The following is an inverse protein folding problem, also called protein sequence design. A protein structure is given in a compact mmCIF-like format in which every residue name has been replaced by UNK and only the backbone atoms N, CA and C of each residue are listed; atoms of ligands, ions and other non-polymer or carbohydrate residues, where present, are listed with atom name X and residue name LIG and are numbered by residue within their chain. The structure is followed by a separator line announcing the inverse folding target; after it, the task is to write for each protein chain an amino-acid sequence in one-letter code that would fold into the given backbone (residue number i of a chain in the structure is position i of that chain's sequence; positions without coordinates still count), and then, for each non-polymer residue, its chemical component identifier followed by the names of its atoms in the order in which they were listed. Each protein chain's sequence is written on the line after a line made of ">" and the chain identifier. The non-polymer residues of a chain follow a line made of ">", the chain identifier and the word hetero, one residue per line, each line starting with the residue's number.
data_IF_183231356435
#
_entry.id   IF_183231356435
#
_cell.length_a   1.000
_cell.length_b   1.000
_cell.length_c   1.000
_cell.angle_alpha   90.00
_cell.angle_beta   90.00
_cell.angle_gamma   90.00
#
_symmetry.space_group_name_H-M   'P 1'
#
loop_
_entity.id
_entity.type
_entity.pdbx_description
1 polymer ?
#
# COMPACT_ATOMS: atom_id res chain seq x y z
N UNK A 1 -11.00 -30.69 33.23
CA UNK A 1 -10.00 -31.95 32.60
C UNK A 1 -10.64 -32.52 32.09
N UNK A 2 -11.61 -33.31 32.16
CA UNK A 2 -12.57 -34.73 31.42
C UNK A 2 -13.13 -34.29 29.99
N UNK A 3 -13.76 -32.77 30.14
CA UNK A 3 -14.42 -32.60 28.54
C UNK A 3 -13.26 -32.24 27.85
N UNK A 4 -12.10 -31.27 28.00
CA UNK A 4 -11.08 -31.27 27.20
C UNK A 4 -10.63 -32.42 26.76
N UNK A 5 -10.13 -33.58 27.04
CA UNK A 5 -9.87 -34.76 27.10
C UNK A 5 -10.74 -35.57 26.44
N UNK A 6 -12.11 -35.40 26.12
CA UNK A 6 -12.86 -36.00 25.26
C UNK A 6 -13.46 -35.46 24.08
N UNK A 7 -13.13 -34.17 24.11
CA UNK A 7 -13.42 -33.35 22.74
C UNK A 7 -11.60 -33.82 21.74
N UNK A 8 -10.43 -34.19 22.52
CA UNK A 8 -9.48 -34.36 21.75
C UNK A 8 -9.72 -35.88 21.38
N UNK A 9 -10.28 -36.38 21.96
CA UNK A 9 -10.48 -37.88 21.06
C UNK A 9 -11.07 -38.27 20.15
N UNK A 10 -12.16 -37.07 19.99
CA UNK A 10 -13.40 -36.89 19.11
C UNK A 10 -12.74 -36.54 18.00
N UNK A 11 -11.71 -35.75 18.04
CA UNK A 11 -11.40 -35.52 16.68
C UNK A 11 -10.26 -35.61 15.97
N UNK A 12 -9.65 -36.73 16.94
CA UNK A 12 -8.65 -37.36 16.56
C UNK A 12 -8.58 -38.70 15.88
N UNK A 13 -10.05 -39.38 15.93
CA UNK A 13 -10.44 -40.13 14.91
C UNK A 13 -11.22 -39.96 13.45
N UNK A 14 -10.46 -40.30 12.56
CA UNK A 14 -10.89 -40.52 11.28
C UNK A 14 -11.51 -39.23 10.59
N UNK A 15 -11.04 -38.03 10.32
CA UNK A 15 -11.14 -36.84 9.39
C UNK A 15 -9.91 -36.93 8.46
N UNK A 16 -10.32 -37.25 7.65
CA UNK A 16 -9.14 -37.22 6.71
C UNK A 16 -8.44 -35.97 6.84
N UNK A 17 -6.95 -36.11 6.29
CA UNK A 17 -6.24 -34.39 6.03
C UNK A 17 -6.49 -33.88 5.49
N UNK A 18 -7.79 -33.74 4.52
CA UNK A 18 -8.16 -33.07 3.22
C UNK A 18 -9.53 -31.74 3.70
N UNK A 19 -9.84 -31.90 4.96
CA UNK A 19 -10.72 -30.76 5.00
C UNK A 19 -10.13 -29.85 6.32
N UNK A 20 -10.38 -28.33 6.00
CA UNK A 20 -10.04 -27.21 6.90
C UNK A 20 -11.35 -26.74 7.32
N UNK A 21 -12.08 -27.56 8.24
CA UNK A 21 -13.46 -27.05 9.19
C UNK A 21 -13.06 -25.88 9.76
N UNK A 22 -14.01 -24.95 8.86
CA UNK A 22 -14.72 -23.95 9.99
C UNK A 22 -14.28 -23.52 10.87
N UNK A 23 -14.77 -24.82 11.96
CA UNK A 23 -15.32 -24.69 12.95
C UNK A 23 -13.95 -24.95 13.55
N UNK A 24 -12.82 -25.75 12.96
CA UNK A 24 -11.31 -26.10 13.23
C UNK A 24 -10.41 -25.01 14.24
N UNK A 25 -10.28 -24.20 12.63
CA UNK A 25 -9.81 -22.80 12.87
C UNK A 25 -10.80 -21.77 13.57
N UNK A 26 -11.99 -21.86 13.92
CA UNK A 26 -12.47 -21.21 15.39
C UNK A 26 -11.78 -21.54 16.62
N UNK A 27 -12.25 -23.00 16.34
CA UNK A 27 -11.45 -23.14 17.96
C UNK A 27 -10.52 -22.69 18.20
N UNK A 28 -9.02 -22.92 17.21
CA UNK A 28 -7.75 -22.65 17.25
C UNK A 28 -7.73 -21.24 17.43
N UNK A 29 -8.64 -20.59 16.80
CA UNK A 29 -8.33 -18.84 17.30
C UNK A 29 -8.60 -18.94 18.78
N UNK A 30 -9.49 -19.08 19.00
CA UNK A 30 -10.56 -19.51 20.45
C UNK A 30 -9.67 -19.55 21.40
N UNK A 31 -9.14 -20.79 21.09
CA UNK A 31 -7.90 -21.26 22.16
C UNK A 31 -6.69 -20.25 22.42
N UNK A 32 -6.69 -19.52 21.27
CA UNK A 32 -4.89 -18.45 21.38
C UNK A 32 -3.83 -19.34 20.93
N UNK A 33 -4.44 -20.36 19.92
CA UNK A 33 -3.45 -21.26 19.39
C UNK A 33 -3.37 -20.80 17.88
N UNK A 34 -2.96 -19.66 17.65
CA UNK A 34 -2.65 -19.34 16.51
C UNK A 34 -0.68 -19.80 15.38
N UNK A 35 -0.30 -20.49 16.06
CA UNK A 35 0.93 -20.33 15.51
C UNK A 35 0.93 -21.55 14.62
N UNK A 36 -0.51 -22.50 14.93
CA UNK A 36 -0.89 -23.90 13.87
C UNK A 36 -1.49 -23.24 12.65
N UNK A 37 -1.93 -22.29 12.85
CA UNK A 37 -3.08 -21.89 11.99
C UNK A 37 -2.34 -21.66 9.93
N UNK A 38 -1.33 -21.04 10.47
CA UNK A 38 -0.24 -20.44 8.85
C UNK A 38 -0.28 -21.87 8.06
N UNK A 39 0.56 -22.95 9.35
CA UNK A 39 0.69 -23.75 8.43
C UNK A 39 -0.23 -24.93 8.27
N UNK A 40 -2.05 -25.13 9.58
CA UNK A 40 -2.34 -26.04 8.23
C UNK A 40 -3.33 -25.42 7.45
N UNK A 41 -3.39 -23.85 7.33
CA UNK A 41 -3.95 -23.30 6.05
C UNK A 41 -3.20 -23.94 4.77
N UNK A 42 -1.59 -23.47 4.96
CA UNK A 42 -0.90 -24.07 4.09
C UNK A 42 -0.53 -25.21 3.43
N UNK A 43 -0.49 -26.21 4.36
CA UNK A 43 -0.62 -27.60 4.12
C UNK A 43 -1.65 -28.05 3.28
N UNK A 44 -3.53 -27.32 3.94
CA UNK A 44 -4.58 -27.34 3.23
C UNK A 44 -4.11 -26.88 1.58
N UNK A 45 -3.39 -25.78 1.28
CA UNK A 45 -3.74 -25.45 -0.12
C UNK A 45 -2.53 -25.57 -0.99
N UNK A 46 -1.21 -26.44 -0.13
CA UNK A 46 -0.95 -27.19 -1.14
C UNK A 46 -1.12 -28.61 -1.24
N UNK A 47 -1.95 -29.34 -0.30
CA UNK A 47 -2.41 -30.81 -0.58
C UNK A 47 -3.70 -30.45 -1.78
N UNK A 48 -4.74 -29.64 -2.07
CA UNK A 48 -5.37 -29.05 -2.63
C UNK A 48 -5.00 -28.64 -4.23
N UNK A 49 -3.68 -28.01 -3.93
CA UNK A 49 -3.00 -27.83 -5.18
C UNK A 49 -2.18 -28.77 -5.92
N UNK A 50 -1.50 -29.98 -5.03
CA UNK A 50 -1.19 -31.25 -5.63
C UNK A 50 -2.25 -32.30 -6.45
N UNK A 51 -3.94 -32.16 -5.43
CA UNK A 51 -4.62 -33.29 -6.26
C UNK A 51 -5.51 -32.65 -7.12
N UNK A 52 -5.20 -31.52 -7.37
CA UNK A 52 -5.40 -30.79 -8.41
C UNK A 52 -4.65 -31.42 -10.26
N UNK A 53 -5.79 -32.45 -10.35
CA UNK A 53 -5.28 -33.19 -11.90
C UNK A 53 -6.22 -33.68 -12.73
N UNK A 54 -6.30 -33.24 -13.70
CA UNK A 54 -5.30 -32.38 -14.29
C UNK A 54 -5.59 -30.98 -13.82
N UNK A 55 -4.53 -30.04 -13.12
CA UNK A 55 -4.14 -28.92 -12.86
C UNK A 55 -4.68 -27.89 -13.76
N UNK A 56 -5.78 -27.06 -12.83
CA UNK A 56 -6.09 -26.02 -13.52
C UNK A 56 -6.50 -25.13 -12.52
N UNK A 57 -6.23 -23.44 -13.00
CA UNK A 57 -6.13 -22.53 -11.95
C UNK A 57 -7.79 -22.14 -11.81
N UNK A 58 -8.58 -21.95 -12.98
CA UNK A 58 -9.93 -21.98 -12.70
C UNK A 58 -10.52 -22.64 -11.47
N UNK A 59 -10.75 -24.13 -11.76
CA UNK A 59 -10.80 -25.06 -10.38
C UNK A 59 -10.42 -24.43 -9.08
N UNK A 60 -8.87 -24.52 -8.97
CA UNK A 60 -9.10 -23.55 -7.85
C UNK A 60 -9.56 -22.92 -7.30
N UNK A 61 -9.86 -21.44 -8.17
CA UNK A 61 -10.61 -20.20 -7.78
C UNK A 61 -11.46 -20.21 -7.55
N UNK A 62 -12.42 -21.75 -7.86
CA UNK A 62 -14.00 -21.69 -7.50
C UNK A 62 -13.99 -22.17 -5.67
N UNK A 63 -13.33 -22.80 -5.04
CA UNK A 63 -13.30 -23.15 -3.99
C UNK A 63 -13.03 -22.22 -2.68
N UNK A 64 -13.91 -21.73 -2.39
CA UNK A 64 -14.26 -21.20 -1.01
C UNK A 64 -13.22 -20.79 0.09
N UNK A 65 -12.97 -22.18 0.38
CA UNK A 65 -12.06 -22.72 1.61
C UNK A 65 -10.35 -22.33 1.09
N UNK A 66 -10.07 -22.99 0.11
CA UNK A 66 -8.87 -22.76 -0.48
C UNK A 66 -8.40 -21.13 -0.34
N UNK A 67 -9.47 -20.40 -0.67
CA UNK A 67 -9.26 -19.08 -1.00
C UNK A 67 -9.26 -18.28 0.46
N UNK A 68 -10.14 -18.49 1.38
CA UNK A 68 -9.75 -18.39 2.66
C UNK A 68 -8.38 -18.65 3.32
N UNK A 69 -8.50 -19.81 3.14
CA UNK A 69 -7.17 -20.97 3.65
C UNK A 69 -5.83 -20.32 3.13
N UNK A 70 -5.51 -19.64 1.91
CA UNK A 70 -4.71 -18.88 1.31
C UNK A 70 -4.49 -17.37 2.44
N UNK A 71 -5.10 -16.77 1.97
CA UNK A 71 -5.30 -15.56 3.07
C UNK A 71 -4.61 -15.49 4.31
N UNK A 72 -6.06 -16.48 5.17
CA UNK A 72 -5.09 -16.61 6.70
C UNK A 72 -3.66 -17.45 6.49
N UNK A 73 -3.09 -18.26 5.72
CA UNK A 73 -1.87 -18.74 5.74
C UNK A 73 -1.01 -17.65 5.44
N UNK A 74 -0.90 -16.39 5.02
CA UNK A 74 0.00 -15.56 4.66
C UNK A 74 -0.28 -14.26 5.74
N UNK A 75 -1.58 -14.14 6.05
CA UNK A 75 -1.96 -13.34 7.40
C UNK A 75 -1.29 -13.71 8.32
N UNK A 76 -1.45 -15.36 8.80
CA UNK A 76 -0.56 -15.71 10.37
C UNK A 76 0.70 -15.94 9.84
N UNK A 77 0.82 -15.86 8.72
CA UNK A 77 2.67 -16.00 8.65
C UNK A 77 3.61 -14.85 8.39
N UNK A 78 2.59 -13.58 8.34
CA UNK A 78 3.17 -12.05 8.84
C UNK A 78 3.09 -12.14 10.19
N UNK A 79 2.23 -11.92 10.90
CA UNK A 79 1.72 -11.68 11.84
C UNK A 79 2.36 -12.39 13.49
N UNK A 80 2.54 -13.77 12.75
CA UNK A 80 3.10 -14.85 13.88
C UNK A 80 4.30 -14.74 14.38
N UNK A 81 5.48 -13.92 14.32
CA UNK A 81 6.45 -13.23 14.88
C UNK A 81 5.89 -12.71 16.41
N UNK A 82 4.55 -12.12 16.62
CA UNK A 82 4.38 -11.71 17.85
C UNK A 82 3.55 -12.75 18.63
N UNK A 83 3.82 -13.64 18.79
CA UNK A 83 2.71 -14.72 18.84
C UNK A 83 2.09 -15.07 20.02
N UNK A 84 2.69 -14.26 20.92
CA UNK A 84 2.21 -14.24 22.84
C UNK A 84 0.76 -12.94 22.89
N UNK A 85 0.66 -12.21 21.84
CA UNK A 85 -0.05 -11.10 22.02
C UNK A 85 -1.52 -11.50 21.45
N UNK A 86 -1.51 -11.88 20.27
CA UNK A 86 -2.77 -11.95 19.54
C UNK A 86 -3.21 -13.11 20.51
N UNK A 87 -2.75 -13.94 21.38
CA UNK A 87 -3.48 -15.38 22.00
C UNK A 87 -4.35 -14.61 23.12
N UNK A 88 -3.65 -13.75 24.03
CA UNK A 88 -4.71 -13.00 24.87
C UNK A 88 -6.13 -12.14 24.55
N UNK A 89 -6.42 -11.95 23.14
CA UNK A 89 -7.04 -11.49 22.52
C UNK A 89 -7.73 -11.71 21.80
N UNK A 90 -8.13 -12.28 21.50
CA UNK A 90 -8.98 -12.93 20.24
C UNK A 90 -9.93 -14.15 21.45
N UNK A 91 -10.12 -13.76 22.65
CA UNK A 91 -11.37 -14.28 23.24
C UNK A 91 -12.67 -14.47 22.60
N UNK A 92 -12.70 -13.41 21.89
CA UNK A 92 -14.51 -12.87 21.63
C UNK A 92 -15.09 -13.63 20.20
N UNK A 93 -15.58 -15.14 20.81
CA UNK A 93 -15.86 -16.24 19.82
C UNK A 93 -16.98 -15.11 18.47
N UNK A 94 -17.74 -14.00 19.07
CA UNK A 94 -18.33 -13.61 17.61
C UNK A 94 -17.46 -12.80 17.06
N UNK A 95 -16.68 -11.78 17.40
CA UNK A 95 -15.62 -11.28 16.19
C UNK A 95 -14.80 -12.49 15.58
N UNK A 96 -14.41 -13.45 16.03
CA UNK A 96 -13.56 -14.64 14.96
C UNK A 96 -14.98 -15.47 14.49
N UNK A 97 -16.00 -15.83 14.58
CA UNK A 97 -16.77 -16.05 13.73
C UNK A 97 -16.95 -15.38 12.37
N UNK A 98 -17.36 -13.70 12.65
CA UNK A 98 -17.16 -12.83 11.64
C UNK A 98 -16.17 -12.73 10.52
N UNK A 99 -14.70 -12.58 11.18
CA UNK A 99 -13.80 -12.35 10.49
C UNK A 99 -13.38 -13.86 9.90
N UNK A 100 -14.15 -15.04 9.97
CA UNK A 100 -13.74 -16.16 9.37
C UNK A 100 -15.02 -16.16 7.86
N UNK A 101 -16.26 -15.68 8.08
CA UNK A 101 -17.23 -15.29 6.87
C UNK A 101 -16.81 -14.46 6.36
N UNK A 102 -15.92 -13.24 6.57
CA UNK A 102 -15.20 -12.25 5.77
C UNK A 102 -13.75 -12.62 5.09
N UNK A 103 -13.81 -13.60 4.12
CA UNK A 103 -12.34 -14.02 3.20
C UNK A 103 -11.53 -12.51 3.02
N UNK A 104 -12.03 -11.54 3.22
CA UNK A 104 -12.09 -10.33 1.85
C UNK A 104 -11.12 -9.63 2.91
N UNK A 105 -11.36 -9.61 4.40
CA UNK A 105 -10.48 -8.78 5.55
C UNK A 105 -9.28 -9.48 5.26
N UNK A 106 -9.10 -10.92 5.59
CA UNK A 106 -7.57 -11.23 5.15
C UNK A 106 -7.14 -10.72 3.76
N UNK A 107 -7.59 -11.04 2.93
CA UNK A 107 -7.51 -10.32 1.84
C UNK A 107 -6.68 -8.94 1.73
N UNK A 108 -7.36 -8.06 1.96
CA UNK A 108 -6.86 -6.57 1.78
C UNK A 108 -6.20 -6.55 3.22
N UNK A 109 -5.85 -6.86 4.20
CA UNK A 109 -4.69 -6.77 5.21
C UNK A 109 -3.45 -7.84 4.65
N UNK A 110 -3.64 -8.40 4.37
CA UNK A 110 -2.28 -9.47 3.35
C UNK A 110 -1.59 -8.47 2.52
N UNK A 111 -3.03 -8.08 1.43
CA UNK A 111 -1.83 -7.43 0.74
C UNK A 111 -1.56 -6.11 1.01
N UNK A 112 -2.21 -5.41 1.94
CA UNK A 112 -1.27 -4.08 2.64
C UNK A 112 0.12 -4.60 3.71
N UNK A 113 -0.04 -5.70 3.72
CA UNK A 113 0.87 -6.15 4.45
C UNK A 113 1.05 -5.93 5.81
N UNK A 114 -0.27 -6.39 6.11
CA UNK A 114 0.03 -6.20 8.07
C UNK A 114 0.61 -6.69 8.77
N UNK A 115 1.60 -6.02 9.43
CA UNK A 115 2.94 -6.76 10.35
C UNK A 115 2.16 -5.84 11.86
N UNK A 116 1.28 -5.24 12.44
CA UNK A 116 1.10 -4.65 13.66
C UNK A 116 0.60 -6.16 14.61
N UNK A 117 1.10 -5.90 15.91
CA UNK A 117 0.74 -7.12 16.94
C UNK A 117 -0.60 -6.59 17.16
N UNK A 118 -0.95 -5.55 17.53
CA UNK A 118 -2.27 -5.09 17.61
C UNK A 118 -2.92 -5.08 16.61
N UNK A 119 -2.97 -5.34 15.19
CA UNK A 119 -3.91 -5.35 13.92
C UNK A 119 -5.34 -5.67 14.08
N UNK A 120 -5.47 -7.04 14.92
CA UNK A 120 -6.86 -8.10 14.93
C UNK A 120 -7.83 -7.32 16.46
N UNK A 121 -6.44 -6.49 17.32
CA UNK A 121 -6.88 -6.09 18.60
C UNK A 121 -8.06 -4.68 17.85
N UNK A 122 -7.33 -3.93 17.09
CA UNK A 122 -7.71 -2.59 16.74
C UNK A 122 -8.89 -2.77 15.96
N UNK A 123 -8.70 -3.64 15.14
CA UNK A 123 -9.93 -4.34 14.27
C UNK A 123 -11.17 -4.37 14.51
N UNK A 124 -10.83 -5.72 16.28
CA UNK A 124 -12.08 -5.91 17.01
C UNK A 124 -12.96 -5.06 18.10
N UNK A 125 -12.11 -4.19 18.20
CA UNK A 125 -12.78 -3.02 18.75
C UNK A 125 -13.32 -2.23 18.19
N UNK A 126 -12.99 -1.84 16.79
CA UNK A 126 -13.73 -0.98 16.11
C UNK A 126 -15.37 -2.13 15.71
N UNK A 127 -15.08 -3.17 15.19
CA UNK A 127 -16.29 -4.31 15.26
C UNK A 127 -17.38 -4.14 16.27
N UNK A 128 -16.71 -4.42 17.27
CA UNK A 128 -17.71 -4.08 19.18
C UNK A 128 -18.06 -2.99 18.89
N UNK A 129 -17.46 -2.10 18.31
CA UNK A 129 -17.93 -0.93 18.42
C UNK A 129 -19.38 -0.28 17.72
N UNK A 130 -18.90 -0.79 16.17
CA UNK A 130 -19.68 -0.56 15.09
C UNK A 130 -20.63 -1.66 14.86
N UNK A 131 -20.58 -2.65 15.32
CA UNK A 131 -21.53 -3.74 15.34
C UNK A 131 -21.20 -4.54 14.08
N UNK A 132 -22.25 -6.02 13.69
CA UNK A 132 -21.83 -6.72 13.02
C UNK A 132 -21.72 -6.51 11.75
N UNK A 133 -22.99 -5.09 11.19
CA UNK A 133 -22.52 -4.80 9.78
C UNK A 133 -21.37 -3.90 9.25
N UNK A 134 -20.29 -3.96 9.60
CA UNK A 134 -19.32 -3.41 9.33
C UNK A 134 -19.05 -3.64 7.75
N UNK A 135 -19.39 -3.00 7.38
CA UNK A 135 -19.01 -2.99 6.06
C UNK A 135 -18.70 -1.60 5.04
N UNK A 136 -18.48 -1.99 4.00
CA UNK A 136 -18.06 -0.42 2.85
C UNK A 136 -16.97 0.39 3.30
N UNK A 137 -16.97 1.33 3.26
CA UNK A 137 -16.24 2.20 3.73
C UNK A 137 -15.87 2.39 5.29
N UNK A 138 -16.66 1.99 6.05
CA UNK A 138 -16.84 1.57 7.14
C UNK A 138 -15.75 0.94 7.35
N UNK A 139 -15.61 -0.74 6.54
CA UNK A 139 -15.09 -1.76 6.47
C UNK A 139 -13.73 -0.98 6.46
N UNK A 140 -13.34 -0.45 5.42
CA UNK A 140 -11.98 0.15 4.49
C UNK A 140 -11.45 1.01 5.81
N UNK A 141 -11.92 1.41 6.32
CA UNK A 141 -11.92 2.80 7.26
C UNK A 141 -10.89 1.65 8.40
N UNK A 142 -11.76 0.53 8.92
CA UNK A 142 -11.16 0.02 9.93
C UNK A 142 -10.20 -1.06 10.00
N UNK A 143 -10.06 -1.36 8.96
CA UNK A 143 -8.71 -2.09 8.34
C UNK A 143 -7.66 -0.75 8.32
N UNK A 144 -7.77 -0.10 7.84
CA UNK A 144 -7.10 1.17 7.65
C UNK A 144 -6.55 1.68 8.97
N UNK A 145 -7.27 1.80 9.92
CA UNK A 145 -6.69 1.82 11.33
C UNK A 145 -6.07 0.78 11.82
N UNK A 146 -6.50 -0.76 12.07
CA UNK A 146 -5.81 -1.76 12.26
C UNK A 146 -4.56 -1.93 11.43
N UNK A 147 -4.36 -1.58 9.83
CA UNK A 147 -2.68 -1.48 9.66
C UNK A 147 -1.95 -0.53 10.17
N UNK A 148 -2.44 0.39 11.04
CA UNK A 148 -1.66 1.81 11.30
C UNK A 148 -1.09 1.27 12.84
N UNK A 149 -1.69 0.23 13.33
CA UNK A 149 -1.56 -0.17 14.84
C UNK A 149 0.44 -0.59 14.80
N UNK A 150 1.10 -1.01 13.74
CA UNK A 150 2.44 -1.21 13.68
C UNK A 150 3.05 -0.21 13.63
N UNK A 151 3.06 1.17 13.66
CA UNK A 151 3.21 2.43 14.15
C UNK A 151 2.71 3.59 15.44
N UNK A 152 1.23 2.91 15.63
CA UNK A 152 0.87 3.76 16.48
C UNK A 152 -0.02 2.91 17.74
N UNK A 153 0.23 2.68 19.09
CA UNK A 153 -0.53 2.24 20.06
C UNK A 153 -2.12 2.45 19.40
N UNK A 154 -2.93 1.53 20.33
CA UNK A 154 -4.42 0.79 19.79
C UNK A 154 -5.36 2.48 19.90
N UNK A 155 -4.50 2.86 21.02
CA UNK A 155 -5.95 4.06 21.36
C UNK A 155 -5.88 5.13 20.62
N UNK A 156 -4.30 5.67 20.05
CA UNK A 156 -4.10 6.34 18.70
C UNK A 156 -4.74 6.15 17.47
N UNK A 157 -4.95 4.53 17.61
CA UNK A 157 -5.43 4.15 16.16
C UNK A 157 -6.88 4.33 16.40
N UNK A 158 -7.72 3.95 17.50
CA UNK A 158 -9.19 4.23 17.59
C UNK A 158 -9.45 5.06 17.58
N UNK A 159 -8.17 6.13 18.11
CA UNK A 159 -9.08 7.93 17.93
C UNK A 159 -8.99 8.40 16.31
N UNK A 160 -8.01 8.10 15.47
CA UNK A 160 -8.11 8.52 14.12
C UNK A 160 -9.54 8.02 13.55
N UNK A 161 -9.79 6.77 13.67
CA UNK A 161 -10.99 5.78 13.06
C UNK A 161 -12.12 7.31 13.34
N UNK A 162 -12.41 6.99 15.23
CA UNK A 162 -13.05 7.94 15.38
C UNK A 162 -13.07 9.73 14.58
N UNK A 163 -11.92 10.11 14.54
CA UNK A 163 -12.24 11.39 13.73
C UNK A 163 -12.63 11.28 12.72
N UNK A 164 -11.81 10.69 11.69
CA UNK A 164 -12.36 10.41 10.25
C UNK A 164 -14.35 9.87 9.98
N UNK A 165 -14.22 9.28 11.04
CA UNK A 165 -15.75 8.84 10.84
C UNK A 165 -16.67 10.18 10.95
N UNK A 166 -15.96 10.67 12.38
CA UNK A 166 -17.11 11.89 12.24
C UNK A 166 -17.27 13.08 11.41
N UNK A 167 -16.01 13.62 10.85
CA UNK A 167 -15.59 14.38 9.88
C UNK A 167 -16.36 13.81 8.35
N UNK A 168 -16.66 12.65 8.25
CA UNK A 168 -17.25 11.82 7.43
C UNK A 168 -18.96 12.19 7.33
N UNK A 169 -19.36 12.24 8.70
CA UNK A 169 -20.88 12.08 9.02
C UNK A 169 -21.06 14.11 8.96
N UNK A 170 -20.37 14.88 9.19
CA UNK A 170 -20.05 16.15 8.82
C UNK A 170 -19.95 16.65 7.72
N UNK A 171 -19.75 15.63 6.85
CA UNK A 171 -19.65 16.08 5.29
C UNK A 171 -18.55 17.21 4.99
N UNK A 172 -17.20 17.12 5.95
CA UNK A 172 -16.12 17.70 6.29
C UNK A 172 -14.81 17.48 5.51
N UNK A 173 -15.44 15.88 4.48
CA UNK A 173 -14.08 15.55 3.85
C UNK A 173 -14.42 15.40 2.44
N UNK A 174 -13.55 15.39 1.87
CA UNK A 174 -13.28 15.00 0.05
C UNK A 174 -13.89 13.66 -0.45
N UNK A 175 -15.08 14.29 -1.58
CA UNK A 175 -15.53 12.82 -2.44
C UNK A 175 -14.71 11.54 -2.22
N UNK A 176 -13.50 12.01 -2.34
CA UNK A 176 -11.92 11.02 -2.86
C UNK A 176 -12.25 10.00 -1.57
N UNK A 177 -12.81 10.22 -0.34
CA UNK A 177 -12.31 9.43 0.90
C UNK A 177 -13.36 8.11 0.69
N UNK A 178 -14.76 8.34 0.03
CA UNK A 178 -15.14 6.90 0.54
C UNK A 178 -14.84 5.99 -0.81
N UNK A 179 -13.93 6.33 -1.73
CA UNK A 179 -13.23 5.51 -2.37
C UNK A 179 -11.81 4.76 -2.52
N UNK A 180 -11.44 5.15 -1.08
CA UNK A 180 -9.81 4.74 -0.76
C UNK A 180 -10.03 3.45 -0.05
N UNK A 181 -8.96 2.60 -0.27
CA UNK A 181 -9.09 1.26 -0.45
C UNK A 181 -8.16 1.26 1.41
N UNK A 182 -7.92 -0.23 1.82
CA UNK A 182 -7.33 0.02 3.23
C UNK A 182 -6.35 0.65 3.50
N UNK A 183 -5.29 0.21 2.23
CA UNK A 183 -3.59 0.46 3.01
C UNK A 183 -3.46 2.33 2.10
N UNK A 184 -4.57 2.70 1.70
CA UNK A 184 -4.78 4.01 1.25
C UNK A 184 -5.31 4.73 2.77
N UNK A 185 -6.25 3.75 3.12
CA UNK A 185 -6.44 4.92 4.92
C UNK A 185 -5.34 4.67 5.54
N UNK A 186 -4.55 3.32 5.59
CA UNK A 186 -3.46 3.58 6.50
C UNK A 186 -2.60 4.36 6.51
N UNK A 187 -2.19 5.11 4.85
CA UNK A 187 -1.37 6.03 4.52
C UNK A 187 -2.32 7.47 5.12
N UNK A 188 -3.18 7.51 5.06
CA UNK A 188 -3.95 8.59 6.11
C UNK A 188 -4.04 8.88 7.03
N UNK A 189 -4.17 7.59 8.10
CA UNK A 189 -3.89 7.83 9.50
C UNK A 189 -2.42 7.54 9.97
N UNK A 190 -1.20 7.39 8.98
CA UNK A 190 -0.25 7.53 9.73
C UNK A 190 0.42 8.97 9.61
N UNK A 191 -0.43 9.76 9.03
CA UNK A 191 0.21 11.03 9.12
C UNK A 191 0.60 11.55 10.68
N UNK A 192 1.71 12.33 10.88
CA UNK A 192 2.14 12.97 12.53
C UNK A 192 0.77 13.64 12.93
N UNK A 193 0.01 14.53 12.50
CA UNK A 193 -0.47 15.89 13.00
C UNK A 193 -1.34 15.39 14.04
N UNK A 194 -1.36 16.22 15.20
CA UNK A 194 -2.11 15.61 16.13
C UNK A 194 -4.00 15.74 15.53
N UNK A 195 -5.16 15.45 16.17
CA UNK A 195 -6.20 15.29 15.92
C UNK A 195 -6.50 16.61 16.05
N UNK A 196 -6.39 17.64 16.91
CA UNK A 196 -6.95 18.99 17.22
C UNK A 196 -6.34 19.35 15.70
N UNK A 197 -5.12 19.72 15.62
CA UNK A 197 -4.44 20.12 14.48
C UNK A 197 -5.17 19.93 13.04
N UNK A 198 -5.51 18.90 13.04
CA UNK A 198 -6.38 17.98 11.89
C UNK A 198 -7.83 19.03 11.78
N UNK A 199 -8.50 19.52 12.94
CA UNK A 199 -10.00 19.27 13.01
C UNK A 199 -9.38 21.35 12.85
N UNK A 200 -8.62 21.59 13.11
CA UNK A 200 -8.20 23.12 13.03
C UNK A 200 -8.08 23.31 11.34
N UNK A 201 -7.49 22.57 10.51
CA UNK A 201 -7.06 22.63 9.76
C UNK A 201 -8.24 22.64 8.32
N UNK A 202 -9.31 21.45 9.08
CA UNK A 202 -10.69 21.51 8.44
C UNK A 202 -11.29 22.98 8.76
N UNK A 203 -11.17 23.52 9.58
CA UNK A 203 -11.76 24.98 9.63
C UNK A 203 -11.33 26.08 9.00
N UNK A 204 -9.66 25.51 8.96
CA UNK A 204 -9.21 26.80 7.88
C UNK A 204 -9.42 26.42 7.13
N UNK A 205 -9.26 25.42 6.33
CA UNK A 205 -9.63 25.31 5.29
C UNK A 205 -10.85 25.54 4.01
N UNK A 206 -12.09 25.30 5.54
CA UNK A 206 -13.30 25.45 4.94
C UNK A 206 -13.75 26.91 3.91
N UNK A 207 -12.95 27.74 5.26
CA UNK A 207 -13.29 29.12 4.60
C UNK A 207 -12.29 29.72 3.80
N UNK A 208 -11.56 28.84 2.98
CA UNK A 208 -10.61 29.34 1.42
C UNK A 208 -11.97 28.24 0.27
N UNK A 209 -12.46 28.99 -0.35
CA UNK A 209 -13.23 28.69 -1.58
C UNK A 209 -12.57 28.29 -2.32
N UNK A 210 -11.01 28.13 -2.80
CA UNK A 210 -10.42 27.86 -3.67
C UNK A 210 -9.67 26.47 -3.39
N UNK A 211 -9.69 26.02 -1.81
CA UNK A 211 -9.51 24.76 -1.55
C UNK A 211 -10.48 23.67 -2.05
N UNK A 212 -10.38 23.07 -3.26
CA UNK A 212 -10.97 21.93 -3.69
C UNK A 212 -10.12 20.54 -3.67
N UNK A 213 -11.39 19.56 -4.04
CA UNK A 213 -10.75 17.88 -4.01
C UNK A 213 -9.69 18.03 -5.20
N UNK A 214 -9.99 18.67 -6.53
CA UNK A 214 -9.34 18.67 -7.45
C UNK A 214 -7.58 19.09 -7.73
N UNK A 215 -7.71 20.04 -6.78
CA UNK A 215 -6.46 21.28 -6.60
C UNK A 215 -5.91 21.15 -4.97
N UNK A 216 -6.59 20.41 -4.11
CA UNK A 216 -6.43 20.30 -2.84
C UNK A 216 -4.28 20.28 -2.35
N UNK A 217 -3.98 19.74 -3.29
CA UNK A 217 -2.53 19.44 -2.95
C UNK A 217 -1.67 20.56 -3.51
N UNK A 218 -1.60 21.15 -4.64
CA UNK A 218 -1.92 22.73 -4.80
C UNK A 218 -2.23 24.27 -4.06
N UNK A 219 -3.25 24.03 -3.85
CA UNK A 219 -3.54 24.99 -2.79
C UNK A 219 -3.04 24.99 -1.33
N UNK A 220 -2.86 23.58 -1.21
CA UNK A 220 -2.58 23.35 0.65
C UNK A 220 -0.98 24.08 0.64
N UNK A 221 0.04 24.03 -0.27
CA UNK A 221 1.00 24.52 -0.47
C UNK A 221 1.29 26.53 -0.40
N UNK A 222 -0.19 27.05 -0.99
CA UNK A 222 0.17 28.24 -0.47
C UNK A 222 -0.56 29.06 0.74
N UNK A 223 -1.26 27.91 1.69
CA UNK A 223 -1.46 28.51 2.85
C UNK A 223 -0.08 28.29 4.01
N UNK A 224 1.13 27.62 3.18
CA UNK A 224 2.33 27.71 3.97
C UNK A 224 3.41 28.41 3.27
N UNK A 225 3.56 29.94 4.08
CA UNK A 225 4.22 31.33 3.71
C UNK A 225 5.85 30.59 3.21
N UNK A 226 6.18 30.43 2.35
CA UNK A 226 7.73 30.28 1.95
C UNK A 226 8.50 31.18 2.64
N UNK A 227 9.41 31.07 3.89
CA UNK A 227 10.17 32.47 4.10
C UNK A 227 12.00 31.46 4.84
N UNK A 228 12.68 32.49 4.36
CA UNK A 228 13.73 31.88 5.07
C UNK A 228 14.01 32.63 6.31
N UNK A 229 13.42 33.79 6.42
CA UNK A 229 13.35 34.02 8.13
C UNK A 229 12.19 34.13 8.77
N UNK A 230 11.83 33.79 10.30
CA UNK A 230 10.65 34.10 10.50
C UNK A 230 10.54 36.07 10.60
N UNK A 231 9.18 36.81 11.42
CA UNK A 231 9.33 37.91 11.59
C UNK A 231 10.30 38.75 12.28
N UNK A 232 10.97 37.57 13.33
CA UNK A 232 11.84 38.35 14.08
C UNK A 232 13.10 38.02 13.39
N UNK A 233 13.55 37.43 12.04
CA UNK A 233 14.46 37.53 11.16
C UNK A 233 15.94 36.36 11.97
N UNK A 234 15.21 35.54 12.64
CA UNK A 234 15.93 34.01 12.96
C UNK A 234 15.42 33.75 11.73
N UNK A 235 16.57 32.48 11.15
CA UNK A 235 16.87 31.80 10.17
C UNK A 235 16.37 30.40 10.42
N UNK A 236 15.77 29.82 9.45
CA UNK A 236 15.14 28.83 9.15
C UNK A 236 15.86 27.31 9.42
N UNK A 237 17.20 28.06 9.44
CA UNK A 237 18.41 27.08 9.95
C UNK A 237 18.83 26.64 11.31
N UNK A 238 17.86 27.58 12.15
CA UNK A 238 18.25 27.61 13.29
C UNK A 238 16.78 26.77 14.37
N UNK A 239 16.44 25.81 13.43
CA UNK A 239 15.76 24.75 13.62
C UNK A 239 14.03 25.24 14.58
N UNK A 240 13.91 24.92 15.64
CA UNK A 240 13.12 25.23 16.90
C UNK A 240 12.93 26.89 17.15
N UNK A 241 14.26 27.19 17.14
CA UNK A 241 13.97 28.80 17.56
C UNK A 241 13.60 29.63 15.99
N UNK A 242 13.22 28.61 14.92
CA UNK A 242 12.71 29.35 14.12
C UNK A 242 10.97 30.00 14.47
N UNK A 243 10.56 28.69 15.04
CA UNK A 243 9.13 28.26 15.20
C UNK A 243 8.98 29.29 16.48
N UNK A 244 9.89 30.22 17.09
CA UNK A 244 9.96 30.92 18.60
C UNK A 244 10.04 29.44 19.92
N UNK A 245 10.81 27.71 19.51
CA UNK A 245 10.30 26.74 20.33
C UNK A 245 9.15 26.27 20.39
N UNK A 246 8.33 27.17 19.95
CA UNK A 246 6.54 25.84 19.49
C UNK A 246 6.78 24.81 19.28
N UNK A 247 6.00 23.90 19.83
CA UNK A 247 5.80 22.27 18.90
C UNK A 247 4.88 22.71 17.21
N UNK A 248 5.56 22.12 16.64
CA UNK A 248 5.21 22.21 14.95
C UNK A 248 4.14 21.44 14.90
N UNK A 249 3.23 22.14 14.60
CA UNK A 249 1.37 21.91 13.99
C UNK A 249 1.41 22.79 12.67
N UNK A 250 0.13 22.15 12.13
CA UNK A 250 -0.36 23.03 10.81
C UNK A 250 -0.60 24.57 11.09
N UNK A 251 -0.97 25.01 12.11
CA UNK A 251 -1.23 26.24 12.68
C UNK A 251 -0.18 26.84 12.41
N UNK A 252 1.32 26.45 13.16
CA UNK A 252 2.58 27.08 13.35
C UNK A 252 2.95 27.33 11.76
N UNK A 253 2.93 26.22 10.81
CA UNK A 253 3.36 26.58 9.68
C UNK A 253 2.79 27.31 8.65
N UNK A 254 1.32 27.80 9.01
CA UNK A 254 0.62 28.76 8.61
C UNK A 254 0.97 29.99 9.04
N UNK A 255 1.53 29.87 10.31
CA UNK A 255 1.51 31.43 11.15
C UNK A 255 3.46 31.79 10.50
N UNK A 256 3.99 31.17 10.54
CA UNK A 256 5.78 31.31 10.70
C UNK A 256 6.08 31.44 8.83
N UNK A 257 5.60 29.80 8.22
CA UNK A 257 5.93 29.29 7.20
C UNK A 257 7.46 28.38 6.86
N UNK A 258 8.16 28.86 6.15
CA UNK A 258 9.17 27.61 6.08
C UNK A 258 10.11 27.42 4.87
N UNK A 259 10.49 26.57 4.80
CA UNK A 259 10.86 26.00 3.35
C UNK A 259 10.02 25.07 2.97
N UNK A 260 10.62 24.49 2.06
CA UNK A 260 10.63 23.43 0.87
C UNK A 260 9.86 22.20 2.37
N UNK A 261 10.25 21.99 2.70
CA UNK A 261 10.26 20.70 4.33
C UNK A 261 8.51 21.57 4.73
N UNK A 262 9.03 22.64 5.11
CA UNK A 262 7.27 23.14 6.29
C UNK A 262 6.71 23.51 5.16
N UNK A 263 6.17 23.83 3.60
CA UNK A 263 5.44 24.06 2.41
C UNK A 263 4.84 22.41 2.37
N UNK A 264 5.73 21.21 2.43
CA UNK A 264 6.07 19.65 2.01
C UNK A 264 4.77 19.21 2.93
N UNK A 265 5.01 19.18 4.49
CA UNK A 265 4.17 18.63 5.52
C UNK A 265 3.39 19.25 5.91
N UNK A 266 3.40 20.92 5.82
CA UNK A 266 1.91 20.92 6.04
C UNK A 266 0.69 21.18 4.98
N UNK A 267 1.16 21.06 3.39
CA UNK A 267 0.09 20.85 2.23
C UNK A 267 -0.14 19.39 2.80
N UNK A 268 0.38 18.24 2.96
CA UNK A 268 -0.10 16.72 3.08
C UNK A 268 -0.68 17.10 4.15
N UNK A 269 -0.42 17.87 5.32
CA UNK A 269 -1.38 17.88 6.58
C UNK A 269 -2.92 18.03 5.90
N UNK A 270 -3.04 19.37 5.44
CA UNK A 270 -4.09 19.61 4.91
C UNK A 270 -5.04 18.70 4.29
N UNK A 271 -4.07 18.39 3.28
CA UNK A 271 -4.66 17.61 2.16
C UNK A 271 -5.50 16.12 3.02
N UNK A 272 -5.09 15.70 4.12
CA UNK A 272 -4.83 14.36 5.22
C UNK A 272 -6.58 15.21 5.77
N UNK A 273 -6.34 16.26 6.44
CA UNK A 273 -7.27 17.21 7.35
C UNK A 273 -8.52 16.18 6.43
N UNK A 274 -8.29 16.75 4.94
CA UNK A 274 -10.01 16.93 4.12
C UNK A 274 -10.05 15.52 3.82
N UNK A 275 -9.26 14.29 3.99
CA UNK A 275 -9.69 12.30 4.29
C UNK A 275 -8.90 12.17 2.50
N UNK A 276 -7.95 12.55 2.15
CA UNK A 276 -7.27 12.55 1.05
C UNK A 276 -5.74 12.03 1.56
N UNK A 277 -5.32 10.61 1.34
CA UNK A 277 -4.28 10.04 1.10
C UNK A 277 -3.06 10.93 0.79
N UNK A 278 -1.88 11.61 1.83
CA UNK A 278 -0.41 12.26 1.17
C UNK A 278 0.41 11.98 2.35
N UNK A 279 1.61 12.16 1.74
CA UNK A 279 2.75 11.94 2.46
C UNK A 279 3.91 12.52 1.72
N UNK A 280 5.42 12.73 2.36
CA UNK A 280 5.95 13.71 1.80
C UNK A 280 7.12 12.75 1.53
N UNK A 281 8.01 13.35 0.48
CA UNK A 281 8.95 12.30 -0.51
C UNK A 281 9.95 13.62 -0.68
N UNK A 282 11.28 12.76 -0.77
CA UNK A 282 12.36 13.50 -1.33
C UNK A 282 12.74 13.95 -2.19
N UNK A 283 13.21 14.81 -3.06
CA UNK A 283 13.66 15.02 -4.35
C UNK A 283 15.09 15.62 -4.27
N UNK A 284 16.21 15.51 -5.30
CA UNK A 284 17.52 16.53 -5.27
C UNK A 284 17.40 17.95 -4.37
N UNK A 285 18.04 17.70 -3.10
CA UNK A 285 18.24 19.09 -2.08
C UNK A 285 16.91 19.57 -2.34
N UNK A 286 15.67 18.55 -2.37
CA UNK A 286 14.35 19.34 -2.22
C UNK A 286 13.13 18.36 -1.08
N UNK A 287 12.01 18.83 -0.58
CA UNK A 287 11.26 18.21 -0.12
C UNK A 287 10.24 18.44 -0.46
N UNK A 288 9.23 17.44 -1.22
CA UNK A 288 8.10 17.55 -1.91
C UNK A 288 6.84 16.39 -1.01
N UNK A 289 5.84 16.15 -1.71
CA UNK A 289 4.82 15.67 -1.11
C UNK A 289 4.17 14.63 -2.25
N UNK A 290 3.23 13.62 -1.81
CA UNK A 290 2.60 12.94 -2.90
C UNK A 290 1.26 12.77 -2.22
N UNK A 291 0.13 13.17 -3.42
CA UNK A 291 -1.15 12.77 -2.80
C UNK A 291 -2.13 12.26 -3.53
N UNK A 292 -3.13 12.02 -2.93
CA UNK A 292 -4.32 11.02 -4.36
C UNK A 292 -4.71 12.01 -5.20
N UNK A 293 -4.89 12.23 -6.58
CA UNK A 293 -6.09 13.03 -7.16
C UNK A 293 -7.63 12.58 -7.27
N UNK A 294 -8.06 13.43 -7.58
CA UNK A 294 -9.69 12.66 -7.76
C UNK A 294 -9.98 11.75 -9.33
N UNK A 295 -9.15 11.72 -10.30
CA UNK A 295 -8.78 10.52 -11.15
C UNK A 295 -8.24 9.61 -10.25
N UNK A 296 -7.74 8.89 -9.16
CA UNK A 296 -7.28 8.15 -8.37
C UNK A 296 -5.28 8.29 -9.24
N UNK A 297 -5.19 9.01 -9.53
CA UNK A 297 -4.14 9.14 -10.04
C UNK A 297 -3.21 10.25 -8.35
N UNK A 298 -1.92 9.60 -8.35
CA UNK A 298 -0.81 10.20 -7.44
C UNK A 298 0.08 10.99 -7.57
N UNK A 299 -0.49 12.17 -7.27
CA UNK A 299 0.29 13.54 -7.75
C UNK A 299 1.66 14.16 -7.03
N UNK A 300 2.65 14.56 -7.12
CA UNK A 300 3.60 15.11 -6.65
C UNK A 300 3.32 16.78 -6.34
N UNK A 301 3.26 17.28 -5.34
CA UNK A 301 2.80 18.55 -4.99
C UNK A 301 4.00 19.18 -4.35
N UNK A 302 4.35 20.61 -4.19
CA UNK A 302 5.75 20.78 -3.81
C UNK A 302 6.98 20.84 -4.79
N UNK A 303 6.18 20.70 -6.37
CA UNK A 303 7.52 19.70 -7.43
C UNK A 303 8.54 20.48 -7.70
N UNK A 304 9.59 20.57 -7.64
CA UNK A 304 10.84 20.44 -8.43
C UNK A 304 11.09 19.73 -10.06
N UNK A 305 11.29 18.65 -9.70
CA UNK A 305 12.03 17.77 -10.69
C UNK A 305 10.93 16.71 -11.08
N UNK A 306 9.80 16.52 -11.23
CA UNK A 306 9.09 15.86 -11.64
C UNK A 306 9.06 14.38 -11.05
N UNK A 307 10.38 13.94 -10.36
CA UNK A 307 10.89 12.17 -10.25
C UNK A 307 10.76 12.73 -8.12
N UNK A 308 10.94 11.28 -7.56
CA UNK A 308 11.04 11.15 -6.42
C UNK A 308 12.83 10.25 -6.34
N UNK A 309 13.40 11.24 -5.13
CA UNK A 309 14.89 10.40 -4.66
C UNK A 309 14.88 9.72 -4.32
N UNK A 310 13.77 10.20 -2.64
CA UNK A 310 13.94 9.40 -1.73
C UNK A 310 12.09 9.26 -1.02
N UNK A 311 11.71 7.93 -1.20
CA UNK A 311 10.73 7.61 -0.77
C UNK A 311 9.81 8.19 0.60
N UNK A 312 10.50 8.66 1.32
CA UNK A 312 10.17 8.68 2.71
C UNK A 312 9.40 7.70 3.52
N UNK A 313 9.41 7.83 4.86
CA UNK A 313 8.61 6.48 5.40
C UNK A 313 7.42 6.04 5.29
N UNK A 314 6.57 6.02 3.91
CA UNK A 314 5.17 6.26 3.66
C UNK A 314 4.57 5.00 4.05
N UNK A 315 5.30 3.83 4.60
CA UNK A 315 4.65 2.36 5.18
C UNK A 315 3.64 1.96 4.03
N UNK A 316 4.04 2.32 3.36
CA UNK A 316 3.14 1.87 1.75
C UNK A 316 3.83 0.18 1.80
N UNK A 317 3.30 -0.59 1.42
CA UNK A 317 4.49 -2.16 1.29
C UNK A 317 5.56 -2.58 0.61
N UNK A 318 5.39 -1.39 -0.65
CA UNK A 318 5.73 -1.36 -1.74
C UNK A 318 6.70 -0.30 -2.01
N UNK A 319 7.43 0.50 -0.66
CA UNK A 319 8.22 1.40 -0.69
C UNK A 319 7.86 2.60 -1.91
N UNK A 320 6.74 3.44 -1.18
CA UNK A 320 5.80 3.87 -2.06
C UNK A 320 6.31 5.16 -2.95
N UNK A 321 7.11 4.55 -4.17
CA UNK A 321 6.62 5.90 -5.29
C UNK A 321 5.82 6.39 -5.50
N UNK A 322 5.17 7.70 -6.29
CA UNK A 322 3.87 7.91 -6.67
C UNK A 322 3.89 6.69 -7.65
N UNK A 323 4.76 6.45 -8.70
CA UNK A 323 4.72 5.33 -9.93
C UNK A 323 3.76 4.00 -9.49
N UNK A 324 4.66 3.57 -7.84
CA UNK A 324 4.21 2.52 -7.67
C UNK A 324 2.93 2.77 -7.14
N UNK A 325 2.31 3.43 -6.32
CA UNK A 325 1.28 3.83 -5.70
C UNK A 325 0.20 4.05 -6.54
N UNK A 326 0.41 4.80 -7.51
CA UNK A 326 -0.73 4.77 -9.06
C UNK A 326 -0.61 3.54 -9.33
N UNK A 327 -0.15 2.05 -10.11
CA UNK A 327 -0.06 0.88 -10.21
C UNK A 327 -1.06 0.38 -9.48
N UNK A 328 -0.47 0.33 -8.17
CA UNK A 328 -1.73 -0.18 -7.09
C UNK A 328 -3.02 -0.07 -7.21
N UNK A 329 -3.15 1.15 -7.03
CA UNK A 329 -4.68 2.25 -7.32
C UNK A 329 -5.21 1.54 -8.61
N UNK A 330 -4.51 1.61 -9.61
CA UNK A 330 -4.81 0.79 -11.06
C UNK A 330 -5.32 -0.68 -11.03
N UNK A 331 -4.09 -0.88 -10.26
CA UNK A 331 -4.84 -2.81 -10.31
C UNK A 331 -6.15 -3.20 -9.39
N UNK A 332 -6.32 -2.18 -8.50
CA UNK A 332 -7.71 -2.44 -7.50
C UNK A 332 -8.41 -2.21 -8.07
N UNK A 333 -8.64 -0.88 -9.11
CA UNK A 333 -9.80 0.04 -10.15
C UNK A 333 -9.96 -1.53 -11.22
N UNK A 334 -9.09 -2.63 -11.22
CA UNK A 334 -9.00 -2.98 -12.64
C UNK A 334 -9.75 -4.12 -12.43
N UNK A 335 -10.33 -5.00 -13.33
CA UNK A 335 -11.39 -5.87 -13.96
C UNK A 335 -10.03 -7.22 -13.21
N UNK A 336 -10.82 -8.11 -12.28
CA UNK A 336 -10.30 -9.66 -12.04
C UNK A 336 -9.07 -9.49 -11.30
N UNK A 337 -8.87 -7.98 -10.33
CA UNK A 337 -8.28 -7.72 -9.40
C UNK A 337 -7.56 -8.72 -8.14
N UNK A 338 -8.95 -9.69 -7.59
CA UNK A 338 -9.29 -10.28 -6.44
C UNK A 338 -8.67 -11.48 -7.22
N UNK A 339 -9.23 -12.15 -8.21
CA UNK A 339 -8.94 -13.45 -8.94
C UNK A 339 -7.37 -13.28 -8.84
N UNK A 340 -6.81 -12.54 -9.73
CA UNK A 340 -5.38 -11.83 -9.44
C UNK A 340 -4.14 -12.12 -8.64
N UNK A 341 -5.11 -11.35 -7.49
CA UNK A 341 -4.50 -11.04 -6.20
C UNK A 341 -4.35 -12.62 -5.23
N UNK A 342 -5.58 -13.58 -5.80
CA UNK A 342 -5.31 -14.84 -5.29
C UNK A 342 -4.53 -16.22 -5.57
N UNK A 343 -4.50 -15.34 -7.63
CA UNK A 343 -3.72 -16.24 -8.07
C UNK A 343 -2.20 -16.15 -7.57
N UNK A 344 -1.89 -14.82 -7.56
CA UNK A 344 -0.48 -14.54 -6.78
C UNK A 344 -0.07 -15.20 -5.67
N UNK A 345 -0.71 -15.03 -5.07
CA UNK A 345 -0.88 -15.79 -3.02
C UNK A 345 -0.68 -16.90 -3.22
N UNK A 346 -1.83 -17.65 -3.80
CA UNK A 346 -1.60 -19.17 -4.25
C UNK A 346 0.19 -19.62 -4.79
N UNK A 347 0.27 -18.75 -5.44
CA UNK A 347 1.72 -19.00 -6.61
C UNK A 347 2.94 -19.16 -5.05
N UNK A 348 2.88 -18.21 -4.45
CA UNK A 348 3.88 -18.25 -3.08
C UNK A 348 3.71 -19.59 -1.94
N UNK A 349 2.54 -19.69 -2.03
CA UNK A 349 2.09 -21.53 -1.49
C UNK A 349 2.52 -22.50 -2.20
N UNK A 350 2.82 -22.61 -3.42
CA UNK A 350 2.39 -23.74 -4.21
C UNK A 350 4.21 -24.00 -4.09
N UNK A 351 4.43 -26.04 -4.03
CA UNK A 351 5.96 -26.44 -3.72
C UNK A 351 6.63 -26.38 -5.50
N UNK A 352 5.72 -26.69 -6.23
CA UNK A 352 5.75 -27.24 -7.53
C UNK A 352 6.06 -25.89 -8.51
N UNK A 353 7.26 -26.37 -9.28
CA UNK A 353 7.53 -24.87 -10.07
C UNK A 353 6.49 -24.35 -11.12
N UNK A 354 6.34 -25.89 -11.78
CA UNK A 354 5.39 -25.78 -12.91
C UNK A 354 4.12 -25.02 -12.83
N UNK A 355 3.46 -25.15 -11.19
CA UNK A 355 2.17 -24.59 -10.88
C UNK A 355 2.30 -23.05 -10.14
N UNK A 356 3.34 -22.65 -10.13
CA UNK A 356 4.05 -21.49 -9.34
C UNK A 356 3.41 -20.73 -10.95
N UNK A 357 4.54 -20.93 -12.08
CA UNK A 357 4.90 -20.24 -13.53
C UNK A 357 3.12 -20.21 -13.66
N UNK A 358 2.23 -21.31 -13.87
CA UNK A 358 1.10 -21.19 -14.11
C UNK A 358 -0.05 -19.93 -13.40
N UNK A 359 0.15 -19.88 -12.40
CA UNK A 359 -0.55 -19.34 -11.56
C UNK A 359 0.00 -18.01 -11.66
N UNK A 360 1.49 -17.87 -11.85
CA UNK A 360 1.93 -16.56 -12.29
C UNK A 360 1.46 -15.63 -13.43
N UNK A 361 1.55 -16.80 -14.08
CA UNK A 361 1.03 -16.30 -15.87
C UNK A 361 -0.64 -16.09 -15.60
N UNK A 362 -1.10 -16.49 -15.15
CA UNK A 362 -2.51 -17.00 -14.87
C UNK A 362 -3.12 -15.04 -13.91
N UNK A 363 -2.77 -15.05 -13.31
CA UNK A 363 -2.47 -13.75 -11.98
C UNK A 363 -2.39 -12.43 -13.33
N UNK A 364 -1.32 -12.42 -14.27
CA UNK A 364 -1.25 -11.35 -14.82
C UNK A 364 -2.28 -11.58 -16.29
N UNK A 365 -2.80 -12.56 -16.83
CA UNK A 365 -3.95 -12.84 -17.74
C UNK A 365 -5.05 -11.79 -16.99
N UNK A 366 -5.37 -11.86 -15.53
CA UNK A 366 -6.67 -11.51 -15.14
C UNK A 366 -6.48 -10.19 -15.21
N UNK A 367 -5.16 -9.69 -14.19
CA UNK A 367 -4.92 -8.34 -14.37
C UNK A 367 -3.44 -8.29 -14.31
N UNK A 368 -3.25 -7.18 -15.75
CA UNK A 368 -2.00 -7.31 -15.77
C UNK A 368 -0.85 -6.15 -15.30
N UNK A 369 -1.95 -5.34 -14.37
CA UNK A 369 -1.32 -4.27 -13.62
C UNK A 369 -1.42 -5.02 -12.23
N UNK A 370 -1.06 -6.32 -12.05
CA UNK A 370 -0.57 -7.25 -10.43
C UNK A 370 0.77 -7.08 -10.80
N UNK A 371 1.51 -5.81 -10.26
CA UNK A 371 2.89 -5.44 -10.03
C UNK A 371 3.72 -6.68 -8.95
N UNK A 372 3.10 -7.09 -8.04
CA UNK A 372 3.61 -8.16 -7.31
C UNK A 372 4.15 -9.47 -7.86
N UNK A 373 2.56 -9.93 -8.98
CA UNK A 373 3.36 -10.53 -9.38
C UNK A 373 3.89 -10.82 -10.59
N UNK A 374 4.48 -9.56 -11.76
CA UNK A 374 5.43 -9.30 -12.10
C UNK A 374 7.01 -9.49 -11.63
N UNK A 375 7.44 -8.97 -10.16
CA UNK A 375 8.37 -8.72 -9.48
C UNK A 375 8.95 -10.33 -9.21
N UNK A 376 8.08 -11.66 -8.51
CA UNK A 376 8.20 -12.82 -8.38
C UNK A 376 8.24 -13.03 -9.56
N UNK A 377 7.95 -12.91 -11.18
CA UNK A 377 8.04 -14.20 -11.87
C UNK A 377 9.27 -13.77 -12.55
N UNK A 378 9.98 -12.35 -12.61
CA UNK A 378 11.31 -11.63 -12.86
C UNK A 378 12.03 -12.31 -12.01
N UNK A 379 11.56 -12.25 -11.10
CA UNK A 379 12.90 -12.48 -9.30
C UNK A 379 13.20 -14.16 -10.29
N UNK A 380 12.36 -15.24 -10.24
CA UNK A 380 12.21 -16.37 -10.50
C UNK A 380 13.24 -16.82 -12.40
N UNK A 381 12.83 -15.85 -12.94
CA UNK A 381 13.76 -16.00 -14.18
C UNK A 381 14.69 -15.10 -14.84
N UNK A 382 14.95 -14.34 -14.07
CA UNK A 382 16.32 -13.57 -14.86
C UNK A 382 17.63 -13.72 -14.70
N UNK A 383 17.54 -14.91 -13.53
CA UNK A 383 18.91 -15.27 -13.64
C UNK A 383 19.60 -16.41 -14.81
N UNK A 384 18.38 -16.49 -15.62
CA UNK A 384 18.79 -17.28 -16.33
C UNK A 384 18.15 -17.12 -17.88
N UNK A 385 17.79 -15.53 -17.78
CA UNK A 385 17.51 -14.55 -19.12
C UNK A 385 18.60 -13.91 -19.66
N UNK A 386 18.70 -14.12 -20.82
CA UNK A 386 19.74 -13.06 -21.90
C UNK A 386 19.15 -11.93 -21.49
N UNK A 387 19.93 -10.95 -22.47
CA UNK A 387 19.47 -9.37 -22.20
C UNK A 387 18.21 -9.00 -23.36
N UNK A 388 18.26 -10.00 -24.48
CA UNK A 388 16.91 -9.75 -25.44
C UNK A 388 15.94 -10.57 -24.86
N UNK A 389 15.55 -11.17 -23.78
CA UNK A 389 14.24 -12.00 -23.00
C UNK A 389 14.00 -10.54 -22.10
N UNK A 390 14.96 -10.21 -21.37
CA UNK A 390 14.86 -9.02 -20.76
C UNK A 390 14.00 -8.10 -20.94
N UNK A 391 14.47 -7.72 -22.41
CA UNK A 391 13.85 -6.36 -23.29
C UNK A 391 12.23 -7.08 -23.63
N UNK A 392 11.76 -7.97 -23.93
CA UNK A 392 11.21 -8.66 -24.21
C UNK A 392 9.94 -8.49 -22.81
N UNK A 393 10.64 -8.80 -21.61
CA UNK A 393 9.58 -8.69 -20.86
C UNK A 393 9.59 -7.04 -19.86
N UNK A 394 10.05 -6.09 -20.54
CA UNK A 394 10.27 -4.76 -20.16
C UNK A 394 9.64 -4.31 -20.99
N UNK A 395 9.06 -4.53 -22.39
CA UNK A 395 8.13 -4.06 -23.75
C UNK A 395 6.39 -4.80 -23.04
N UNK A 396 6.72 -6.16 -22.48
CA UNK A 396 5.41 -6.05 -22.14
C UNK A 396 4.96 -5.61 -20.44
N UNK A 397 5.75 -5.11 -19.89
CA UNK A 397 5.79 -4.52 -18.68
C UNK A 397 5.17 -3.19 -18.85
N UNK A 398 5.99 -2.67 -19.91
CA UNK A 398 5.58 -1.12 -20.69
C UNK A 398 4.13 -1.44 -20.68
N UNK A 399 3.73 -2.36 -21.93
CA UNK A 399 2.10 -2.44 -22.05
C UNK A 399 1.02 -2.28 -20.93
N UNK A 400 1.36 -3.54 -19.65
CA UNK A 400 0.63 -3.78 -18.54
C UNK A 400 0.21 -1.89 -17.80
N UNK A 401 1.42 -1.05 -17.73
CA UNK A 401 1.83 -0.05 -17.44
C UNK A 401 1.51 1.36 -17.89
N UNK A 402 0.80 1.52 -19.24
CA UNK A 402 0.86 2.52 -20.18
C UNK A 402 1.39 4.44 -19.07
N UNK A 403 1.88 4.79 -20.32
CA UNK A 403 2.26 6.21 -19.11
C UNK A 403 2.55 6.57 -17.93
N UNK A 404 3.52 5.17 -17.52
CA UNK A 404 3.87 5.29 -16.42
C UNK A 404 5.79 5.28 -16.15
N UNK A 405 6.35 5.99 -16.90
CA UNK A 405 7.38 5.92 -16.87
C UNK A 405 8.54 5.71 -15.61
N UNK A 406 7.88 5.81 -14.64
CA UNK A 406 8.99 6.09 -13.07
C UNK A 406 8.91 4.23 -12.98
N UNK A 407 7.68 3.87 -13.43
CA UNK A 407 7.82 2.39 -12.67
C UNK A 407 8.27 1.72 -13.71
N UNK A 408 8.07 2.25 -14.94
CA UNK A 408 9.34 1.21 -16.29
C UNK A 408 10.73 1.25 -15.53
N UNK A 409 11.09 2.96 -15.16
CA UNK A 409 12.91 3.20 -14.63
C UNK A 409 12.93 2.02 -13.51
N UNK A 410 12.20 1.94 -12.09
CA UNK A 410 12.19 1.19 -11.06
C UNK A 410 12.12 -0.34 -11.75
N UNK A 411 11.35 -1.15 -12.40
CA UNK A 411 10.92 -2.27 -13.22
C UNK A 411 12.55 -2.73 -13.69
N UNK A 412 13.10 -1.48 -14.41
CA UNK A 412 13.86 -2.15 -15.11
C UNK A 412 15.16 -2.22 -14.37
N UNK A 413 15.57 -0.94 -13.82
CA UNK A 413 16.46 -1.36 -12.58
C UNK A 413 16.74 -2.42 -11.44
N UNK A 414 15.41 -2.51 -11.16
CA UNK A 414 15.73 -3.10 -9.58
C UNK A 414 15.33 -4.72 -10.00
N UNK A 415 14.29 -4.80 -10.66
CA UNK A 415 13.63 -5.82 -10.95
C UNK A 415 14.33 -6.81 -11.66
N UNK A 416 15.21 -6.20 -13.25
CA UNK A 416 15.83 -6.54 -14.29
C UNK A 416 16.79 -7.07 -14.33
N UNK A 417 17.52 -5.54 -13.27
CA UNK A 417 19.13 -5.95 -13.46
C UNK A 417 19.61 -5.25 -14.79
N UNK A 418 18.98 -4.68 -15.04
CA UNK A 418 19.16 -3.90 -16.46
C UNK A 418 20.25 -2.01 -16.43
N UNK A 419 21.45 -2.34 -16.67
CA UNK A 419 22.31 -0.86 -16.27
C UNK A 419 22.09 -0.20 -17.32
N UNK A 420 21.00 0.80 -17.04
CA UNK A 420 21.00 1.95 -18.57
C UNK A 420 22.26 2.68 -18.26
N UNK A 421 23.10 2.49 -17.69
CA UNK A 421 24.84 3.34 -17.96
C UNK A 421 25.68 2.44 -19.17
N UNK A 422 25.55 1.31 -19.22
CA UNK A 422 26.19 0.45 -20.05
C UNK A 422 25.73 0.43 -21.55
N UNK A 423 26.88 0.71 -22.46
CA UNK A 423 26.66 0.88 -23.46
C UNK A 423 25.51 0.55 -24.37
N UNK A 424 25.27 -0.88 -23.87
CA UNK A 424 23.74 -1.87 -24.50
C UNK A 424 22.51 -1.17 -24.06
N UNK A 425 22.71 -0.20 -22.84
CA UNK A 425 21.61 0.26 -22.17
C UNK A 425 20.76 1.29 -23.34
N UNK A 426 21.67 1.81 -24.64
CA UNK A 426 20.94 2.62 -25.02
C UNK A 426 19.90 2.17 -25.95
N UNK A 427 19.62 0.85 -26.32
CA UNK A 427 18.72 0.03 -26.66
C UNK A 427 17.25 0.20 -26.08
N UNK A 428 17.45 0.57 -24.40
CA UNK A 428 16.09 0.81 -23.76
C UNK A 428 15.64 2.41 -23.60
N UNK A 429 16.59 3.05 -23.98
CA UNK A 429 16.24 4.75 -24.23
C UNK A 429 14.55 5.33 -25.34
N UNK A 430 14.64 4.21 -26.53
CA UNK A 430 13.59 3.97 -27.05
C UNK A 430 12.05 3.16 -26.41
N UNK A 431 12.38 2.95 -25.71
CA UNK A 431 11.39 2.07 -24.85
C UNK A 431 11.00 2.91 -23.69
N UNK A 432 11.45 3.93 -23.09
CA UNK A 432 11.26 5.26 -22.49
C UNK A 432 10.84 6.34 -22.92
N UNK A 433 11.22 6.74 -24.21
CA UNK A 433 11.29 8.06 -24.65
C UNK A 433 9.62 7.42 -25.91
N UNK A 434 8.98 6.74 -25.88
CA UNK A 434 7.90 6.91 -26.52
C UNK A 434 6.21 7.98 -26.25
N UNK A 435 6.52 8.61 -26.80
CA UNK A 435 5.89 10.02 -26.59
C UNK A 435 4.40 9.40 -26.38
N UNK A 436 3.89 9.35 -27.47
CA UNK A 436 2.21 8.11 -27.32
C UNK A 436 1.59 8.19 -26.39
N UNK A 437 2.54 7.35 -25.69
CA UNK A 437 1.80 6.64 -24.06
C UNK A 437 1.97 7.80 -23.01
N UNK A 438 2.93 8.87 -22.88
CA UNK A 438 3.35 9.34 -21.62
C UNK A 438 2.73 10.61 -21.20
N UNK A 439 1.78 11.37 -21.84
CA UNK A 439 1.00 12.27 -21.33
C UNK A 439 2.20 13.36 -20.73
N UNK A 440 1.62 14.47 -20.76
CA UNK A 440 2.23 15.84 -20.20
C UNK A 440 2.83 15.28 -18.65
N UNK A 441 2.90 14.99 -17.67
CA UNK A 441 3.42 15.00 -16.83
C UNK A 441 4.75 14.05 -17.02
N UNK A 442 4.58 13.09 -18.32
CA UNK A 442 5.95 12.23 -18.58
C UNK A 442 7.12 13.11 -19.19
N UNK A 443 6.28 14.21 -19.91
CA UNK A 443 7.70 15.23 -20.16
C UNK A 443 9.18 15.80 -19.51
N UNK A 444 8.05 16.33 -18.34
CA UNK A 444 9.27 16.92 -16.97
C UNK A 444 9.76 15.41 -16.36
N UNK A 445 9.22 14.57 -16.86
CA UNK A 445 10.32 13.63 -15.99
C UNK A 445 11.13 12.96 -17.26
N UNK A 446 10.59 13.32 -18.08
CA UNK A 446 11.91 12.62 -19.12
C UNK A 446 13.03 13.74 -19.55
N UNK A 447 12.88 14.84 -19.50
CA UNK A 447 13.69 16.08 -19.85
C UNK A 447 14.53 16.10 -18.04
N UNK A 448 14.03 15.78 -17.27
CA UNK A 448 15.27 15.20 -16.11
C UNK A 448 16.05 14.43 -16.26
N UNK A 449 15.28 13.07 -16.59
CA UNK A 449 15.95 12.12 -16.84
C UNK A 449 17.01 12.37 -17.67
N UNK A 450 16.78 12.93 -18.96
CA UNK A 450 17.75 13.12 -20.09
C UNK A 450 18.84 14.19 -19.73
N UNK A 451 18.32 14.96 -18.70
CA UNK A 451 19.36 15.87 -18.15
C UNK A 451 20.67 15.15 -17.03
N UNK A 452 20.04 14.23 -16.60
CA UNK A 452 20.74 12.94 -15.67
C UNK A 452 21.57 12.25 -16.18
N UNK A 453 20.85 11.70 -17.48
CA UNK A 453 21.69 10.91 -17.98
C UNK A 453 23.18 12.02 -18.98
N UNK A 454 22.64 12.50 -19.90
CA UNK A 454 23.97 13.82 -20.18
C UNK A 454 24.90 14.10 -19.17
N UNK A 455 24.44 14.18 -18.24
CA UNK A 455 25.25 14.49 -17.56
C UNK A 455 26.05 13.14 -16.85
N UNK A 456 25.68 12.15 -16.73
CA UNK A 456 26.21 10.75 -16.30
C UNK A 456 27.05 10.15 -17.34
N UNK A 457 26.29 10.27 -18.09
CA UNK A 457 27.23 9.45 -19.61
C UNK A 457 27.40 10.53 -20.73
N UNK A 458 28.29 11.06 -20.96
CA UNK A 458 29.07 12.48 -21.37
C UNK A 458 29.09 11.95 -23.37
N UNK A 459 28.87 10.55 -23.54
CA UNK A 459 28.61 10.13 -25.30
C UNK A 459 27.01 10.31 -26.08
N UNK A 460 26.24 10.28 -24.61
CA UNK A 460 25.04 10.67 -24.93
C UNK A 460 24.58 12.07 -25.02
N UNK A 461 25.52 13.19 -24.79
CA UNK A 461 24.96 14.63 -24.85
C UNK A 461 24.54 14.82 -25.86
N UNK A 462 24.63 14.63 -26.94
CA UNK A 462 24.31 14.88 -28.43
C UNK A 462 22.57 13.86 -28.97
N UNK A 463 22.62 13.07 -28.34
CA UNK A 463 21.82 11.64 -28.75
C UNK A 463 20.31 11.78 -28.32
N UNK A 464 20.37 12.52 -27.24
CA UNK A 464 18.84 12.67 -26.71
C UNK A 464 18.44 14.27 -26.73
N UNK A 465 17.14 13.71 -27.07
CA UNK A 465 16.19 14.36 -27.75
C UNK A 465 15.54 15.57 -27.04
N UNK A 466 15.98 16.02 -25.44
CA UNK A 466 16.40 17.48 -24.87
C UNK A 466 17.24 17.89 -24.14
#
# INVERSE_FOLDING_TARGET
>A
MLRSVLLFLIFSCGMEAGDLPQQRLAWQMEGGDVRNIAGLCRQYVQKKLETNKPFSVGSVLEGKEIVQACYMAHFFGLVGKDRTYILHELKDKEFVQWLLAHSEVFEKLVFAHASGKDTLAVLRDIWIKEGKELSGVGLHMALGAALVSAFRDQDACLARYDFYKKSFAEKKLFPQFITLEPWEFAILFRGSEQLDDLAWAQDYSFRKKAFKAQNAGFVGCSFIPYRMKNKQGVSVHAGGAFYDNKPVSLQIYVEYGGVCGAVSKGAAGFVRAKGIPSYTIGQPGHCAFVWKGTDGEWKIGNNIYGWVWSEGGSGVPWKGSPSVVTALTRFWKGEGASESNLCYYLSLLASDPVKVDALLKEALKRNSANYPAWQVLVKRNTRKMGEKDKLALMQQFKEAFPGNPGLWEHFMKRELGLDWKKADGYSIYPLLLDKKESGASADVYMRNFCTLARRDIPDMAGKLPY
#
